data_IF_833746545820
#
_entry.id   IF_833746545820
#
_cell.length_a   1.000
_cell.length_b   1.000
_cell.length_c   1.000
_cell.angle_alpha   90.00
_cell.angle_beta   90.00
_cell.angle_gamma   90.00
#
_symmetry.space_group_name_H-M   'P 1'
#
loop_
_entity.id
_entity.type
_entity.pdbx_description
1 polymer ?
#
# COMPACT_ATOMS: atom_id res chain seq x y z
N UNK A 1 8.31 -1.73 -9.92
CA UNK A 1 9.22 -1.83 -8.74
C UNK A 1 10.16 -2.93 -8.17
N UNK A 2 10.99 -3.04 -7.92
CA UNK A 2 11.63 -4.40 -7.67
C UNK A 2 12.27 -4.05 -6.01
N UNK A 3 11.49 -4.77 -4.97
CA UNK A 3 11.97 -4.35 -3.32
C UNK A 3 12.84 -5.42 -3.19
N UNK A 4 13.58 -4.83 -1.90
CA UNK A 4 14.68 -5.32 -1.10
C UNK A 4 14.59 -5.88 0.40
N UNK A 5 14.35 -6.54 0.97
CA UNK A 5 14.18 -6.86 2.86
C UNK A 5 14.96 -5.75 3.18
N UNK A 6 14.32 -5.00 4.13
CA UNK A 6 14.82 -3.44 4.57
C UNK A 6 13.75 -2.23 3.66
N UNK A 7 13.87 -2.43 2.57
CA UNK A 7 13.33 -1.46 2.26
C UNK A 7 11.92 -0.68 2.90
N UNK A 8 11.49 0.39 2.55
CA UNK A 8 10.36 1.10 2.95
C UNK A 8 9.79 1.81 1.88
N UNK A 9 8.17 1.47 1.81
CA UNK A 9 7.27 1.89 1.05
C UNK A 9 5.91 2.40 1.59
N UNK A 10 5.35 3.55 0.68
CA UNK A 10 4.75 4.38 1.19
C UNK A 10 3.04 3.69 0.30
N UNK A 11 2.15 2.88 0.74
CA UNK A 11 1.00 3.39 -0.10
C UNK A 11 0.09 4.55 0.44
N UNK A 12 -0.48 5.42 -1.10
CA UNK A 12 -1.28 6.19 -0.62
C UNK A 12 -2.26 6.11 -1.50
N UNK A 13 -3.30 6.09 -0.75
CA UNK A 13 -5.36 6.21 -1.35
C UNK A 13 -5.18 7.81 -1.87
N UNK A 14 -5.84 8.01 -2.39
CA UNK A 14 -6.81 9.44 -2.47
C UNK A 14 -8.20 9.01 -3.44
N UNK A 15 -8.51 9.79 -3.15
CA UNK A 15 -10.19 9.87 -3.51
C UNK A 15 -10.97 8.72 -2.71
N UNK A 16 -10.29 8.22 -1.60
CA UNK A 16 -11.23 6.97 -1.14
C UNK A 16 -12.59 7.23 -0.75
N UNK A 17 -13.62 6.60 -1.77
CA UNK A 17 -15.02 6.65 -1.03
C UNK A 17 -15.58 6.17 0.28
N UNK A 18 -16.17 6.49 1.21
CA UNK A 18 -17.03 5.67 2.76
C UNK A 18 -18.48 5.60 1.66
N UNK A 19 -18.54 4.26 1.47
CA UNK A 19 -20.42 4.05 0.99
C UNK A 19 -21.18 4.63 2.18
N UNK A 20 -21.35 4.88 3.18
CA UNK A 20 -22.10 5.33 4.04
C UNK A 20 -22.41 6.74 4.37
N UNK A 21 -21.38 7.48 4.17
CA UNK A 21 -21.20 8.89 4.29
C UNK A 21 -21.05 9.43 3.19
N UNK A 22 -20.29 8.97 2.23
CA UNK A 22 -20.16 9.85 0.78
C UNK A 22 -18.49 10.52 0.81
N UNK A 23 -18.05 10.41 1.91
CA UNK A 23 -16.71 11.49 2.32
C UNK A 23 -15.82 10.88 1.08
N UNK A 24 -14.98 11.56 1.24
CA UNK A 24 -14.13 11.47 0.20
C UNK A 24 -12.50 11.52 1.22
N UNK A 25 -11.70 9.98 1.17
CA UNK A 25 -10.88 10.68 2.43
C UNK A 25 -9.22 9.91 1.41
N UNK A 26 -8.45 10.65 1.83
CA UNK A 26 -6.96 10.35 1.48
C UNK A 26 -6.55 9.72 2.49
N UNK A 27 -5.47 8.26 2.16
CA UNK A 27 -4.89 7.91 2.96
C UNK A 27 -3.73 7.69 2.76
N UNK A 28 -2.62 7.17 4.38
CA UNK A 28 -1.44 6.77 3.62
C UNK A 28 -0.94 6.25 4.71
N UNK A 29 -0.37 4.85 4.49
CA UNK A 29 0.39 3.89 5.13
C UNK A 29 1.80 2.97 4.97
N UNK A 30 2.89 3.61 6.02
CA UNK A 30 4.03 3.07 5.71
C UNK A 30 4.49 1.73 6.04
N UNK A 31 4.88 1.13 5.18
CA UNK A 31 5.03 -0.34 5.12
C UNK A 31 6.90 -0.84 5.31
N UNK A 32 7.11 -1.53 5.62
CA UNK A 32 9.02 -2.17 6.13
C UNK A 32 8.51 -3.81 4.76
N UNK A 33 9.56 -3.57 4.11
CA UNK A 33 9.64 -5.27 3.72
C UNK A 33 10.46 -5.79 4.66
N UNK A 34 9.43 -6.93 4.83
CA UNK A 34 10.04 -8.15 6.50
C UNK A 34 10.65 -9.38 5.46
N UNK A 35 10.58 -9.56 4.01
CA UNK A 35 10.38 -10.77 3.38
C UNK A 35 10.40 -10.62 2.24
N UNK A 36 11.55 -11.11 1.54
CA UNK A 36 11.32 -11.30 0.16
C UNK A 36 10.95 -12.62 -0.39
N UNK A 37 9.70 -12.89 -0.80
CA UNK A 37 9.26 -14.33 -1.23
C UNK A 37 9.65 -14.85 -3.08
N UNK A 38 9.59 -15.78 -3.26
CA UNK A 38 9.34 -16.17 -4.94
C UNK A 38 8.03 -15.32 -5.53
N UNK A 39 7.36 -15.16 -5.14
CA UNK A 39 5.84 -14.29 -5.73
C UNK A 39 5.28 -12.72 -5.32
N UNK A 40 5.83 -13.00 -4.20
CA UNK A 40 5.25 -11.76 -3.31
C UNK A 40 6.35 -11.15 -2.38
N UNK A 41 6.14 -10.12 -1.79
CA UNK A 41 6.75 -9.35 -0.44
C UNK A 41 6.37 -9.56 0.44
N UNK A 42 6.82 -9.80 1.45
CA UNK A 42 5.89 -9.68 3.19
C UNK A 42 6.20 -8.30 3.33
N UNK A 43 5.17 -7.85 4.03
CA UNK A 43 5.36 -6.72 4.87
C UNK A 43 4.51 -6.16 6.00
N UNK A 44 5.45 -5.63 6.47
CA UNK A 44 4.48 -4.67 7.95
C UNK A 44 4.62 -3.59 7.88
N UNK A 45 3.51 -3.16 7.69
CA UNK A 45 2.79 -1.57 8.75
C UNK A 45 3.25 -1.46 9.97
N UNK A 46 4.49 0.11 9.53
CA UNK A 46 4.87 0.60 10.41
C UNK A 46 4.86 1.91 10.78
N UNK A 47 3.26 2.79 10.19
CA UNK A 47 2.94 3.84 10.15
C UNK A 47 1.59 3.51 9.26
N UNK A 48 0.82 4.78 10.15
CA UNK A 48 -0.78 4.87 9.73
C UNK A 48 -1.38 4.04 10.26
N UNK A 49 -2.92 4.06 10.69
CA UNK A 49 -3.98 3.65 11.47
C UNK A 49 -3.64 2.15 11.23
N UNK A 50 -3.23 1.23 10.46
CA UNK A 50 -2.86 0.14 10.39
C UNK A 50 -1.35 -0.86 10.88
N UNK A 51 -0.89 0.23 11.71
CA UNK A 51 0.14 -0.05 12.15
C UNK A 51 0.48 -1.36 13.12
N UNK A 52 1.78 -2.54 12.48
CA UNK A 52 1.74 -3.56 13.36
C UNK A 52 1.06 -5.10 12.65
N UNK A 53 0.23 -4.28 11.47
CA UNK A 53 -0.50 -5.39 10.58
C UNK A 53 0.58 -5.99 9.68
N UNK A 54 0.81 -7.17 8.93
CA UNK A 54 1.16 -7.72 8.42
C UNK A 54 0.50 -8.21 7.24
N UNK A 55 0.91 -8.29 5.92
CA UNK A 55 0.32 -8.49 4.76
C UNK A 55 1.22 -8.82 3.41
N UNK A 56 1.11 -9.12 2.44
CA UNK A 56 1.83 -9.38 1.26
C UNK A 56 1.31 -8.92 -0.04
N UNK A 57 2.18 -8.51 -0.18
CA UNK A 57 2.17 -7.40 -1.63
C UNK A 57 2.82 -8.39 -3.24
N UNK A 58 2.03 -8.92 -3.70
CA UNK A 58 2.06 -9.46 -5.16
C UNK A 58 3.22 -9.06 -6.37
N UNK A 59 4.51 -9.57 -6.08
CA UNK A 59 5.34 -9.25 -6.89
C UNK A 59 5.00 -8.58 -8.26
N UNK A 60 5.09 -7.61 -8.89
CA UNK A 60 4.71 -6.88 -10.63
C UNK A 60 3.33 -6.48 -10.19
N UNK A 61 3.42 -5.79 -8.84
CA UNK A 61 1.95 -4.85 -8.47
C UNK A 61 2.39 -3.76 -9.29
N UNK A 62 1.07 -3.12 -9.68
CA UNK A 62 1.31 -1.83 -10.30
C UNK A 62 1.62 -0.61 -9.33
N UNK A 63 2.50 0.02 -9.57
CA UNK A 63 3.01 1.60 -8.83
C UNK A 63 1.81 2.45 -8.80
N UNK A 64 1.43 2.53 -9.69
CA UNK A 64 0.03 3.57 -9.81
C UNK A 64 -1.24 3.07 -10.38
N UNK A 65 -2.53 3.19 -9.59
CA UNK A 65 -3.58 2.32 -10.21
C UNK A 65 -4.98 3.09 -10.16
N UNK A 66 -5.82 3.18 -10.68
CA UNK A 66 -6.95 3.51 -10.41
C UNK A 66 -8.45 2.65 -10.45
N UNK A 67 -9.33 2.52 -9.05
CA UNK A 67 -10.41 1.83 -9.62
C UNK A 67 -11.48 2.37 -10.17
N UNK A 68 -12.44 1.68 -10.85
CA UNK A 68 -13.68 2.00 -11.54
C UNK A 68 -14.76 3.67 -10.39
N UNK A 69 -14.31 3.59 -9.46
CA UNK A 69 -14.82 4.56 -8.67
C UNK A 69 -14.05 5.81 -8.33
N UNK A 70 -12.57 5.40 -9.29
CA UNK A 70 -11.94 6.79 -9.09
C UNK A 70 -10.69 6.79 -7.84
N UNK A 71 -11.12 5.74 -7.12
CA UNK A 71 -10.02 5.90 -5.95
C UNK A 71 -8.37 5.55 -6.69
N UNK A 72 -7.61 6.28 -6.12
CA UNK A 72 -6.17 5.65 -6.56
C UNK A 72 -5.37 5.60 -5.68
N UNK A 73 -4.49 4.42 -6.29
CA UNK A 73 -3.46 3.85 -5.25
C UNK A 73 -2.33 3.82 -5.89
N UNK A 74 -1.36 4.89 -4.86
CA UNK A 74 0.26 4.28 -5.36
C UNK A 74 0.97 3.66 -4.54
N UNK A 75 1.96 3.16 -4.81
CA UNK A 75 3.06 3.01 -4.06
C UNK A 75 4.15 3.27 -4.43
N UNK A 76 5.10 4.21 -3.08
CA UNK A 76 6.13 5.06 -3.14
C UNK A 76 7.65 4.21 -2.63
N UNK A 77 8.46 4.19 -3.29
CA UNK A 77 9.85 3.66 -2.61
C UNK A 77 9.98 4.90 -1.95
N UNK A 78 10.69 4.93 -0.64
CA UNK A 78 11.18 6.03 0.12
C UNK A 78 12.47 5.45 0.25
#
# INVERSE_FOLDING_TARGET
>A
MTLEKGNIIKRIKKNERDEFSNTVANSELTYKVIRVNTKTYGLECIGGYMKGTKCNLIKGFKEKSADVYGTVTEWILV
#
